data_IF_431435301762
#
_entry.id   IF_431435301762
#
_cell.length_a   1.000
_cell.length_b   1.000
_cell.length_c   1.000
_cell.angle_alpha   90.00
_cell.angle_beta   90.00
_cell.angle_gamma   90.00
#
_symmetry.space_group_name_H-M   'P 1'
#
loop_
_entity.id
_entity.type
_entity.pdbx_description
1 polymer ?
#
# COMPACT_ATOMS: atom_id res chain seq x y z
N UNK A 1 -22.98 41.17 23.89
CA UNK A 1 -21.40 40.46 24.22
C UNK A 1 -21.56 39.25 25.05
N UNK A 2 -21.01 38.20 24.68
CA UNK A 2 -20.11 37.86 23.96
C UNK A 2 -19.87 36.57 23.60
N UNK A 3 -19.24 35.81 22.51
CA UNK A 3 -18.76 34.70 22.43
C UNK A 3 -18.09 33.53 23.38
N UNK A 4 -18.26 32.41 23.28
CA UNK A 4 -18.47 31.35 22.15
C UNK A 4 -18.33 30.00 22.63
N UNK A 5 -18.20 28.90 22.41
CA UNK A 5 -18.65 27.26 22.62
C UNK A 5 -17.19 26.60 21.76
N UNK A 6 -16.82 26.27 23.18
CA UNK A 6 -15.35 25.64 22.59
C UNK A 6 -14.24 25.00 23.86
N UNK A 7 -15.37 23.80 24.76
CA UNK A 7 -14.11 23.25 25.19
C UNK A 7 -14.17 21.56 25.45
N UNK A 8 -14.29 21.77 23.80
CA UNK A 8 -13.91 20.03 23.60
C UNK A 8 -12.47 20.05 23.16
N UNK A 9 -11.63 19.74 24.09
CA UNK A 9 -10.40 18.47 23.56
C UNK A 9 -9.11 18.67 24.62
N UNK A 10 -9.31 17.95 25.99
CA UNK A 10 -8.28 17.51 26.80
C UNK A 10 -7.70 16.36 26.52
N UNK A 11 -7.89 15.33 25.46
CA UNK A 11 -7.34 14.26 24.70
C UNK A 11 -6.40 14.85 23.75
N UNK A 12 -6.36 15.77 23.21
CA UNK A 12 -5.21 16.28 21.57
C UNK A 12 -4.08 16.41 22.14
N UNK A 13 -3.64 16.94 23.59
CA UNK A 13 -2.56 17.07 23.73
C UNK A 13 -1.72 15.84 24.71
N UNK A 14 -1.77 14.71 24.89
CA UNK A 14 -1.39 13.37 25.04
C UNK A 14 -0.43 13.18 23.96
N UNK A 15 -0.65 13.74 22.51
CA UNK A 15 -0.06 12.81 21.60
C UNK A 15 1.36 13.29 20.94
N UNK A 16 1.62 14.36 21.66
CA UNK A 16 2.72 15.59 21.71
C UNK A 16 4.06 15.42 22.79
N UNK A 17 3.83 14.32 23.35
CA UNK A 17 4.92 14.25 24.40
C UNK A 17 5.79 12.99 24.31
N UNK A 18 5.24 11.59 23.69
CA UNK A 18 5.85 10.53 23.61
C UNK A 18 7.09 11.14 21.82
N UNK A 19 7.60 12.01 22.20
CA UNK A 19 8.96 12.38 20.65
C UNK A 19 9.85 12.15 20.81
N UNK A 20 10.46 11.84 22.65
CA UNK A 20 11.72 12.13 22.93
C UNK A 20 12.24 11.03 23.91
N UNK A 21 13.19 10.34 23.58
CA UNK A 21 14.43 9.65 23.76
C UNK A 21 14.27 8.22 23.95
N UNK A 22 14.59 7.55 22.08
CA UNK A 22 16.01 6.38 22.08
C UNK A 22 16.37 6.61 21.45
N UNK A 23 17.28 7.40 21.26
CA UNK A 23 18.49 7.47 20.22
C UNK A 23 19.15 6.48 20.66
N UNK A 24 19.35 5.08 20.63
CA UNK A 24 20.39 3.86 20.67
C UNK A 24 21.22 3.94 19.43
N UNK A 25 22.36 4.91 19.48
CA UNK A 25 23.47 5.00 18.19
C UNK A 25 24.26 3.93 17.92
N UNK A 26 23.78 3.39 16.77
CA UNK A 26 24.41 2.30 15.98
C UNK A 26 23.80 2.01 14.79
N UNK A 27 23.91 3.03 13.97
CA UNK A 27 23.80 3.44 12.42
C UNK A 27 24.81 4.21 11.96
N UNK A 28 26.30 4.00 11.75
CA UNK A 28 27.05 4.71 11.50
C UNK A 28 26.84 4.05 9.78
N UNK A 29 26.21 4.70 9.14
CA UNK A 29 27.09 5.44 7.65
C UNK A 29 26.41 4.47 6.56
N UNK A 30 24.83 4.05 6.29
CA UNK A 30 23.93 4.17 5.49
C UNK A 30 24.14 5.88 5.04
N UNK A 31 24.49 5.59 3.43
CA UNK A 31 24.29 7.27 3.07
C UNK A 31 22.76 7.40 3.07
N UNK A 32 22.41 8.28 3.36
CA UNK A 32 20.68 8.68 2.98
C UNK A 32 20.51 9.13 1.94
N UNK A 33 21.38 8.56 0.53
CA UNK A 33 21.16 8.80 -0.67
C UNK A 33 19.57 7.94 -0.48
N UNK A 34 17.94 8.64 -0.33
CA UNK A 34 17.03 8.45 -0.63
C UNK A 34 16.97 7.78 -1.59
N UNK A 35 16.98 6.70 -2.54
CA UNK A 35 17.00 5.72 -3.27
C UNK A 35 15.43 6.69 -3.70
N UNK A 36 15.67 7.94 -3.85
CA UNK A 36 14.10 8.83 -4.69
C UNK A 36 13.51 7.74 -5.71
N UNK A 37 12.31 6.70 -4.70
CA UNK A 37 11.68 6.24 -5.90
C UNK A 37 11.46 7.09 -7.27
N UNK A 38 12.32 6.23 -8.75
CA UNK A 38 11.92 6.93 -9.80
C UNK A 38 10.51 7.48 -9.79
N UNK A 39 9.97 8.33 -9.51
CA UNK A 39 9.35 9.09 -9.92
C UNK A 39 7.95 8.31 -11.43
N UNK A 40 7.74 7.48 -10.99
CA UNK A 40 7.29 6.94 -12.24
C UNK A 40 6.41 8.11 -13.00
N UNK A 41 7.43 7.88 -14.42
CA UNK A 41 7.09 9.55 -15.41
C UNK A 41 5.65 8.75 -16.13
N UNK A 42 4.75 9.82 -15.32
CA UNK A 42 3.62 10.33 -15.97
C UNK A 42 4.09 10.46 -17.73
N UNK A 43 3.77 9.38 -18.08
CA UNK A 43 3.65 9.73 -19.18
C UNK A 43 2.67 10.44 -19.95
N UNK A 44 2.56 11.00 -21.20
CA UNK A 44 1.68 12.22 -22.09
C UNK A 44 0.58 11.48 -21.15
N UNK A 45 -0.40 12.69 -21.14
CA UNK A 45 -1.61 11.75 -20.26
C UNK A 45 -2.40 11.55 -21.68
N UNK A 46 -2.22 10.34 -21.37
CA UNK A 46 -3.14 9.40 -22.48
C UNK A 46 -5.10 9.30 -21.88
N UNK A 47 -5.37 10.19 -22.56
CA UNK A 47 -6.60 10.37 -22.76
C UNK A 47 -7.31 8.63 -22.05
N UNK A 48 -7.88 8.81 -20.89
CA UNK A 48 -7.88 7.92 -20.09
C UNK A 48 -9.39 7.18 -20.66
N UNK A 49 -9.07 6.76 -21.76
CA UNK A 49 -10.51 6.23 -22.52
C UNK A 49 -10.88 4.95 -21.15
N UNK A 50 -12.16 5.53 -20.88
CA UNK A 50 -12.91 4.40 -19.87
C UNK A 50 -13.53 3.65 -20.52
N UNK A 51 -12.13 2.09 -20.98
CA UNK A 51 -12.66 0.76 -20.97
C UNK A 51 -13.51 0.21 -19.84
N UNK A 52 -14.46 -0.34 -20.03
CA UNK A 52 -15.12 -1.35 -19.01
C UNK A 52 -15.11 -2.59 -19.93
N UNK A 53 -15.24 -3.21 -19.41
CA UNK A 53 -15.34 -4.93 -19.43
C UNK A 53 -16.84 -5.08 -19.84
N UNK A 54 -17.13 -6.16 -20.68
CA UNK A 54 -18.20 -6.61 -21.21
C UNK A 54 -18.53 -8.12 -19.70
N UNK A 55 -19.92 -7.84 -19.60
CA UNK A 55 -20.10 -8.92 -18.58
C UNK A 55 -19.69 -9.86 -18.80
N UNK A 56 -19.40 -10.52 -20.11
CA UNK A 56 -18.97 -11.78 -20.54
C UNK A 56 -17.19 -12.02 -20.55
N UNK A 57 -16.92 -10.61 -20.35
CA UNK A 57 -15.14 -10.84 -20.32
C UNK A 57 -14.93 -10.76 -18.98
N UNK A 58 -15.53 -10.21 -17.62
CA UNK A 58 -15.43 -10.23 -16.39
C UNK A 58 -15.57 -11.73 -16.15
N UNK A 59 -17.08 -12.06 -16.61
CA UNK A 59 -17.44 -13.84 -16.18
C UNK A 59 -16.19 -14.58 -16.74
N UNK A 60 -15.17 -14.61 -17.51
CA UNK A 60 -14.03 -15.22 -18.21
C UNK A 60 -13.21 -15.14 -17.20
N UNK A 61 -12.58 -14.27 -16.64
CA UNK A 61 -11.39 -13.28 -16.46
C UNK A 61 -11.87 -14.25 -15.07
N UNK A 62 -12.73 -14.31 -14.43
CA UNK A 62 -12.76 -14.51 -12.83
C UNK A 62 -12.49 -16.20 -13.05
N UNK A 63 -13.06 -16.73 -14.31
CA UNK A 63 -13.06 -18.64 -14.00
C UNK A 63 -11.47 -18.43 -14.31
N UNK A 64 -10.95 -18.49 -15.36
CA UNK A 64 -9.22 -18.09 -15.75
C UNK A 64 -8.48 -17.91 -14.83
N UNK A 65 -8.79 -16.87 -13.60
CA UNK A 65 -8.07 -16.69 -12.35
C UNK A 65 -8.09 -17.53 -11.30
N UNK A 66 -9.21 -18.15 -11.55
CA UNK A 66 -9.79 -19.33 -10.55
C UNK A 66 -8.82 -20.72 -11.13
N UNK A 67 -8.68 -20.97 -12.03
CA UNK A 67 -8.12 -22.39 -13.06
C UNK A 67 -6.35 -21.65 -12.70
N UNK A 68 -6.03 -20.83 -12.87
CA UNK A 68 -4.64 -20.14 -12.74
C UNK A 68 -4.47 -20.32 -11.32
N UNK A 69 -5.35 -19.76 -10.21
CA UNK A 69 -4.84 -19.92 -8.92
C UNK A 69 -4.94 -21.53 -8.66
N UNK A 70 -5.71 -22.56 -8.83
CA UNK A 70 -6.17 -23.70 -8.32
C UNK A 70 -4.58 -24.35 -8.54
N UNK A 71 -3.77 -24.11 -9.62
CA UNK A 71 -2.62 -24.74 -10.36
C UNK A 71 -1.81 -24.41 -9.55
N UNK A 72 -1.06 -23.37 -8.97
CA UNK A 72 -0.03 -22.90 -7.64
C UNK A 72 -1.04 -23.26 -6.42
N UNK A 73 -2.17 -23.76 -6.49
CA UNK A 73 -2.13 -24.48 -5.12
C UNK A 73 -2.34 -25.83 -4.83
N UNK A 74 -2.59 -26.58 -6.01
CA UNK A 74 -1.99 -28.26 -5.80
C UNK A 74 -1.45 -28.50 -6.43
N UNK A 75 -0.22 -27.97 -6.67
CA UNK A 75 0.92 -28.56 -7.92
C UNK A 75 1.75 -27.89 -6.70
N UNK A 76 1.84 -26.89 -5.98
CA UNK A 76 2.71 -26.66 -4.90
C UNK A 76 3.38 -27.89 -4.19
N UNK A 77 4.59 -27.70 -4.03
CA UNK A 77 4.96 -28.90 -3.20
C UNK A 77 4.40 -28.00 -1.57
N UNK A 78 4.20 -28.79 -0.79
CA UNK A 78 3.75 -29.18 0.02
C UNK A 78 4.70 -28.64 1.45
N UNK A 79 6.29 -28.70 1.23
CA UNK A 79 7.28 -28.10 2.25
C UNK A 79 7.51 -27.11 2.24
N UNK A 80 7.28 -26.31 0.60
CA UNK A 80 8.29 -24.99 0.71
C UNK A 80 7.22 -24.47 -0.76
N UNK A 81 5.96 -24.49 -0.64
CA UNK A 81 4.95 -23.78 -1.50
C UNK A 81 5.41 -23.28 -2.70
N UNK A 82 6.44 -24.00 -3.73
CA UNK A 82 6.83 -23.44 -4.82
C UNK A 82 6.58 -24.94 -6.15
N UNK A 83 6.43 -23.75 -7.00
CA UNK A 83 6.29 -24.81 -8.27
C UNK A 83 7.40 -25.00 -9.07
N UNK A 84 7.61 -25.84 -9.84
CA UNK A 84 8.74 -26.41 -10.59
C UNK A 84 8.36 -26.66 -12.39
#
# INVERSE_FOLDING_TARGET
>A
MDTGPGDESPRRARRSVLRALACGSALAVLPRAARAWPAQSQGPTQARVAYSLSSDDDAFLDDLARREFRYFWEQADPHTGLVL
#
